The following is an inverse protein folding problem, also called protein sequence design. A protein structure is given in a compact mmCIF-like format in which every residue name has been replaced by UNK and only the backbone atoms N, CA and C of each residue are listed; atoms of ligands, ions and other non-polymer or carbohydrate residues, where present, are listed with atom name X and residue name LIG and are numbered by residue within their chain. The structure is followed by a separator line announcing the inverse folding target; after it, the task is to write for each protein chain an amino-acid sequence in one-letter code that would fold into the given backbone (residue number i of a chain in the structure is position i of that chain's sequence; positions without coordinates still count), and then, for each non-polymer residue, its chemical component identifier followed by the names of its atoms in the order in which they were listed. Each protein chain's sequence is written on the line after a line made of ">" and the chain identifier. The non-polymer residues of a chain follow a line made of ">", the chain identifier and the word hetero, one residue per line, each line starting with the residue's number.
data_IF_036735141894
#
_entry.id   IF_036735141894
#
_cell.length_a   1.000
_cell.length_b   1.000
_cell.length_c   1.000
_cell.angle_alpha   90.00
_cell.angle_beta   90.00
_cell.angle_gamma   90.00
#
_symmetry.space_group_name_H-M   'P 1'
#
loop_
_entity.id
_entity.type
_entity.pdbx_description
1 polymer ?
#
# COMPACT_ATOMS: atom_id res chain seq x y z
N UNK A 1 2.85 -4.60 -17.73
CA UNK A 1 2.75 -4.82 -15.95
C UNK A 1 2.40 -3.28 -15.57
N UNK A 2 1.11 -3.16 -14.72
CA UNK A 2 0.80 -1.66 -13.90
C UNK A 2 1.48 -1.64 -13.23
N UNK A 3 2.54 -1.05 -13.29
CA UNK A 3 3.49 -0.58 -12.16
C UNK A 3 3.03 0.12 -10.81
N UNK A 4 2.19 -0.63 -9.93
CA UNK A 4 2.02 -0.16 -8.75
C UNK A 4 2.88 0.45 -7.83
N UNK A 5 2.86 1.69 -7.54
CA UNK A 5 4.04 2.65 -6.93
C UNK A 5 3.76 2.44 -5.64
N UNK A 6 5.12 0.90 -5.00
CA UNK A 6 5.37 0.66 -3.65
C UNK A 6 6.09 1.51 -2.74
N UNK A 7 6.50 2.54 -3.62
CA UNK A 7 7.19 3.67 -2.82
C UNK A 7 6.68 4.07 -1.98
N UNK A 8 5.27 4.96 -2.38
CA UNK A 8 4.44 5.48 -1.65
C UNK A 8 3.97 4.66 -0.54
N UNK A 9 3.83 3.31 -0.56
CA UNK A 9 3.10 2.16 -0.19
C UNK A 9 4.27 1.92 1.28
N UNK A 10 5.53 1.88 0.65
CA UNK A 10 6.79 1.34 1.72
C UNK A 10 7.24 2.89 2.58
N UNK A 11 6.62 4.25 2.20
CA UNK A 11 6.87 5.57 3.13
C UNK A 11 5.90 4.85 3.79
N UNK A 12 4.50 5.12 3.44
CA UNK A 12 3.63 5.09 4.72
C UNK A 12 3.37 4.17 5.33
N UNK A 13 4.10 2.62 4.97
CA UNK A 13 4.35 2.11 5.86
C UNK A 13 5.08 2.40 7.32
N UNK A 14 6.42 2.51 6.53
CA UNK A 14 7.64 2.66 7.53
C UNK A 14 7.45 4.19 8.32
N UNK A 15 6.44 5.34 8.46
CA UNK A 15 6.77 6.09 8.54
C UNK A 15 5.54 6.09 9.86
N UNK A 16 4.43 4.65 10.07
CA UNK A 16 3.80 4.33 10.90
C UNK A 16 4.44 3.80 12.44
N UNK A 17 3.64 4.45 13.46
CA UNK A 17 4.32 3.36 14.66
C UNK A 17 3.14 2.78 15.44
N UNK A 18 3.59 1.70 15.86
CA UNK A 18 2.68 0.71 16.51
C UNK A 18 2.73 1.80 18.11
N UNK A 19 1.20 2.14 18.50
CA UNK A 19 0.96 2.96 19.65
C UNK A 19 1.13 2.06 20.68
N UNK A 20 1.10 0.80 20.87
CA UNK A 20 1.21 -0.31 21.61
C UNK A 20 2.90 -0.67 22.19
N UNK A 21 3.47 -0.61 21.35
CA UNK A 21 5.21 -1.02 21.05
C UNK A 21 6.10 0.09 20.67
N UNK A 22 5.78 1.73 20.45
CA UNK A 22 6.37 2.45 19.75
C UNK A 22 7.33 2.13 18.98
N UNK A 23 7.29 0.90 18.18
CA UNK A 23 7.85 0.27 17.00
C UNK A 23 7.55 0.40 15.44
N UNK A 24 8.37 0.93 14.76
CA UNK A 24 8.85 1.09 13.29
C UNK A 24 8.36 0.05 12.33
N UNK A 25 7.46 -0.66 11.72
CA UNK A 25 7.09 -1.42 11.07
C UNK A 25 8.33 -1.56 9.55
N UNK A 26 8.51 -2.40 9.31
CA UNK A 26 9.74 -2.73 7.95
C UNK A 26 8.27 -3.71 6.69
N UNK A 27 8.48 -2.86 5.62
CA UNK A 27 8.16 -2.94 4.48
C UNK A 27 9.14 -4.12 3.94
N UNK A 28 8.38 -5.02 3.15
CA UNK A 28 9.38 -5.90 2.52
C UNK A 28 8.79 -6.22 1.42
N UNK A 29 9.30 -6.31 0.00
CA UNK A 29 9.23 -6.63 -0.95
C UNK A 29 9.12 -7.99 -1.21
N UNK A 30 8.03 -8.82 -1.36
CA UNK A 30 8.51 -9.96 -1.86
C UNK A 30 8.02 -10.50 -3.94
N UNK A 31 8.67 -11.72 -3.80
CA UNK A 31 8.29 -12.28 -5.60
C UNK A 31 6.87 -11.87 -6.01
N UNK A 32 5.83 -12.03 -4.89
CA UNK A 32 4.13 -11.97 -5.06
C UNK A 32 4.02 -10.95 -4.70
N UNK A 33 4.45 -9.58 -4.13
CA UNK A 33 3.84 -8.65 -3.88
C UNK A 33 4.62 -8.12 -2.84
N UNK A 34 4.21 -7.67 -1.75
CA UNK A 34 5.19 -7.25 -0.18
C UNK A 34 4.19 -7.86 1.16
N UNK A 35 5.60 -7.58 1.62
CA UNK A 35 5.06 -8.05 2.77
C UNK A 35 5.03 -7.13 4.29
N UNK A 36 4.67 -7.68 5.28
CA UNK A 36 4.76 -6.32 6.86
C UNK A 36 5.38 -6.98 7.54
N UNK A 37 6.19 -6.54 8.18
CA UNK A 37 6.66 -7.17 9.40
C UNK A 37 6.36 -5.82 10.31
N UNK A 38 5.55 -6.19 11.45
CA UNK A 38 5.53 -5.42 12.49
C UNK A 38 5.64 -6.22 13.79
N UNK A 39 5.56 -5.26 14.87
CA UNK A 39 6.01 -5.85 16.25
C UNK A 39 4.88 -7.12 17.10
N UNK A 40 3.34 -6.57 16.40
CA UNK A 40 2.55 -7.35 16.77
C UNK A 40 1.91 -7.71 15.54
N UNK A 41 0.95 -8.52 15.77
CA UNK A 41 -0.42 -9.02 14.56
C UNK A 41 -1.65 -7.93 14.13
N UNK A 42 -2.46 -7.34 15.62
CA UNK A 42 -3.13 -6.28 15.02
C UNK A 42 -2.39 -5.12 14.08
N UNK A 43 -1.32 -4.53 14.26
CA UNK A 43 -0.94 -3.66 13.82
C UNK A 43 -0.51 -4.02 12.25
N UNK A 44 0.27 -5.19 12.17
CA UNK A 44 0.24 -5.63 10.92
C UNK A 44 -0.87 -5.41 10.14
N UNK A 45 -2.08 -6.04 11.03
CA UNK A 45 -3.38 -6.42 9.78
C UNK A 45 -3.65 -5.04 9.72
N UNK A 46 -3.85 -4.19 10.59
CA UNK A 46 -3.96 -2.40 9.84
C UNK A 46 -3.24 -2.14 8.64
N UNK A 47 -1.98 -2.02 8.45
CA UNK A 47 -1.14 -1.54 7.77
C UNK A 47 -1.20 -2.30 6.62
N UNK A 48 -1.81 -3.83 6.67
CA UNK A 48 -2.07 -4.42 5.60
C UNK A 48 -3.05 -4.05 4.48
N UNK A 49 -4.54 -3.82 5.84
CA UNK A 49 -5.63 -3.19 4.62
C UNK A 49 -4.94 -1.66 4.65
N UNK A 50 -5.05 -0.97 5.05
CA UNK A 50 -4.32 0.16 4.27
C UNK A 50 -3.66 0.32 3.43
N UNK A 51 -2.65 -0.69 3.26
CA UNK A 51 -2.15 -0.41 1.74
C UNK A 51 -2.60 -1.62 0.85
N UNK A 52 -3.34 -2.11 0.81
CA UNK A 52 -5.09 -2.75 -0.05
C UNK A 52 -5.45 -1.64 -0.64
N UNK A 53 -5.90 -1.11 0.63
CA UNK A 53 -7.07 0.37 0.54
C UNK A 53 -6.39 1.38 -0.58
N UNK A 54 -5.13 1.55 -0.12
CA UNK A 54 -4.11 2.47 -1.20
C UNK A 54 -4.21 1.63 -2.79
N UNK A 55 -3.54 0.72 -2.52
CA UNK A 55 -3.78 0.36 -3.83
C UNK A 55 -5.31 0.09 -4.73
N UNK A 56 -6.28 0.06 -4.08
CA UNK A 56 -7.41 -0.16 -4.91
C UNK A 56 -7.56 0.97 -5.20
N UNK A 57 -7.91 2.21 -4.66
CA UNK A 57 -7.79 3.72 -4.77
C UNK A 57 -6.65 4.11 -6.06
N UNK A 58 -6.03 3.43 -5.83
CA UNK A 58 -4.77 4.12 -6.79
C UNK A 58 -5.32 3.30 -8.38
N UNK A 59 -5.75 2.11 -8.36
CA UNK A 59 -6.01 1.41 -9.83
C UNK A 59 -8.01 1.92 -10.25
N UNK A 60 -8.18 2.29 -8.99
CA UNK A 60 -9.67 2.88 -9.81
C UNK A 60 -9.07 4.44 -10.03
N UNK A 61 -8.68 5.09 -9.94
CA UNK A 61 -8.03 6.41 -10.39
C UNK A 61 -7.21 6.37 -11.29
N UNK A 62 -6.82 5.29 -11.68
CA UNK A 62 -5.70 4.99 -13.29
C UNK A 62 -7.21 3.91 -14.02
N UNK A 63 -7.90 3.67 -13.96
CA UNK A 63 -9.12 3.14 -14.81
C UNK A 63 -9.91 4.40 -14.80
N UNK A 64 -10.57 4.94 -14.29
CA UNK A 64 -11.23 6.37 -14.40
C UNK A 64 -10.14 7.08 -15.19
N UNK A 65 -9.07 7.39 -15.37
CA UNK A 65 -8.09 7.75 -16.09
C UNK A 65 -8.03 7.66 -17.40
N UNK A 66 -8.23 6.26 -17.71
CA UNK A 66 -7.90 5.10 -18.98
C UNK A 66 -9.39 5.86 -19.29
N UNK A 67 -10.27 5.43 -19.02
CA UNK A 67 -11.29 5.22 -19.32
C UNK A 67 -12.18 7.23 -20.24
N UNK A 68 -11.60 7.83 -18.91
CA UNK A 68 -11.39 9.55 -19.38
C UNK A 68 -10.95 9.94 -20.63
N UNK A 69 -9.28 9.00 -21.17
CA UNK A 69 -9.10 9.28 -22.05
C UNK A 69 -9.30 8.67 -23.41
N UNK A 70 -9.92 7.79 -22.76
CA UNK A 70 -10.86 7.06 -24.25
C UNK A 70 -11.83 7.11 -24.51
N UNK A 71 -13.03 7.96 -23.78
CA UNK A 71 -14.01 9.01 -24.44
C UNK A 71 -13.43 10.54 -24.73
N UNK A 72 -12.32 10.34 -24.81
CA UNK A 72 -11.95 12.01 -25.22
C UNK A 72 -11.83 11.82 -26.50
N UNK A 73 -12.17 10.42 -27.44
CA UNK A 73 -11.97 10.32 -29.06
C UNK A 73 -13.06 10.73 -29.56
#
# INVERSE_FOLDING_TARGET
>A
MFDLDYTLIKQEIESEICKEHDLHPEFVKTDEGFGIKACCDPFRIELVQKSEKMIEEQTEKLLDKIMKDMFKE
#
